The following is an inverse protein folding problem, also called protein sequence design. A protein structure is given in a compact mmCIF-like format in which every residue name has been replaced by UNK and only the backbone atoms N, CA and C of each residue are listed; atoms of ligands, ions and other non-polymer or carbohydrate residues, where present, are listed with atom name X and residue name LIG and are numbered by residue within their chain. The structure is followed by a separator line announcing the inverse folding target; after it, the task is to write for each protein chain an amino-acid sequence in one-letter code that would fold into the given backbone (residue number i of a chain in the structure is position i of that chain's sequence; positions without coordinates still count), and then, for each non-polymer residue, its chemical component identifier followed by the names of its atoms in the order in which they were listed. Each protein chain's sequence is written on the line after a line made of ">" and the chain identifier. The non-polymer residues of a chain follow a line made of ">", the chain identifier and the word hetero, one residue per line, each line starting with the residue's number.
data_IF_793086247166
#
_entry.id   IF_793086247166
#
_cell.length_a   1.000
_cell.length_b   1.000
_cell.length_c   1.000
_cell.angle_alpha   90.00
_cell.angle_beta   90.00
_cell.angle_gamma   90.00
#
_symmetry.space_group_name_H-M   'P 1'
#
loop_
_entity.id
_entity.type
_entity.pdbx_description
1 polymer ?
#
# COMPACT_ATOMS: atom_id res chain seq x y z
N UNK A 1 -10.47 -18.55 -27.29
CA UNK A 1 -9.38 -17.82 -26.95
C UNK A 1 -8.59 -17.18 -25.97
N UNK A 2 -8.01 -18.30 -24.84
CA UNK A 2 -7.67 -17.37 -23.76
C UNK A 2 -6.30 -16.19 -23.78
N UNK A 3 -6.20 -15.51 -23.87
CA UNK A 3 -4.69 -14.23 -23.96
C UNK A 3 -4.19 -14.71 -22.49
N UNK A 4 -2.98 -15.54 -23.03
CA UNK A 4 -1.90 -15.51 -22.13
C UNK A 4 -2.07 -14.44 -21.02
N UNK A 5 -1.74 -14.49 -20.24
CA UNK A 5 -0.76 -13.27 -18.61
C UNK A 5 0.19 -13.79 -18.82
N UNK A 6 0.82 -12.10 -19.37
CA UNK A 6 2.54 -12.56 -18.82
C UNK A 6 2.57 -12.95 -17.70
N UNK A 7 3.18 -13.73 -17.23
CA UNK A 7 3.75 -14.56 -16.24
C UNK A 7 5.39 -13.61 -16.31
N UNK A 8 5.33 -12.87 -15.54
CA UNK A 8 7.03 -12.52 -15.48
C UNK A 8 7.64 -13.56 -14.55
N UNK A 9 7.84 -14.53 -15.01
CA UNK A 9 8.81 -15.92 -14.61
C UNK A 9 9.78 -15.31 -13.73
N UNK A 10 9.81 -15.01 -12.90
CA UNK A 10 10.86 -14.72 -11.73
C UNK A 10 11.69 -16.08 -11.55
N UNK A 11 12.83 -16.53 -11.77
CA UNK A 11 13.68 -17.53 -11.22
C UNK A 11 14.20 -18.05 -10.35
N UNK A 12 13.84 -18.90 -9.64
CA UNK A 12 13.83 -19.14 -7.97
C UNK A 12 15.73 -18.73 -8.03
N UNK A 13 15.90 -17.25 -6.89
CA UNK A 13 17.09 -17.20 -7.15
C UNK A 13 17.00 -17.76 -5.30
N UNK A 14 18.12 -18.39 -5.10
CA UNK A 14 19.08 -18.66 -4.17
C UNK A 14 19.20 -17.63 -3.24
N UNK A 15 18.31 -17.01 -2.35
CA UNK A 15 18.93 -16.15 -1.21
C UNK A 15 19.84 -16.81 -0.52
N UNK A 16 21.12 -16.32 -0.88
CA UNK A 16 21.81 -16.62 0.47
C UNK A 16 21.87 -15.65 1.47
N UNK A 17 20.96 -15.59 2.26
CA UNK A 17 21.17 -14.99 3.66
C UNK A 17 22.77 -14.76 4.34
N UNK A 18 22.86 -13.45 4.89
CA UNK A 18 24.34 -13.35 5.52
C UNK A 18 24.60 -14.14 6.63
N UNK A 19 24.24 -15.16 7.17
CA UNK A 19 24.76 -16.63 7.86
C UNK A 19 24.51 -17.86 6.74
N UNK A 20 24.66 -17.88 5.22
CA UNK A 20 24.96 -19.13 4.82
C UNK A 20 23.94 -19.82 4.59
N UNK A 21 22.46 -19.34 5.38
CA UNK A 21 21.08 -19.99 4.80
C UNK A 21 20.84 -20.08 3.65
N UNK A 22 20.72 -20.94 2.98
CA UNK A 22 19.61 -20.82 1.63
C UNK A 22 18.16 -20.97 2.06
N UNK A 23 17.18 -19.55 1.45
CA UNK A 23 15.56 -19.63 1.74
C UNK A 23 15.13 -19.93 0.93
N UNK A 24 13.92 -21.06 0.54
CA UNK A 24 13.32 -21.24 -0.71
C UNK A 24 12.02 -20.62 -0.44
N UNK A 25 11.55 -19.85 -1.40
CA UNK A 25 9.87 -19.11 -1.48
C UNK A 25 8.96 -20.18 -2.20
N UNK A 26 7.89 -19.74 -1.91
CA UNK A 26 6.90 -20.37 -2.43
C UNK A 26 7.15 -20.13 -4.16
N UNK A 27 6.39 -20.46 -5.32
CA UNK A 27 6.44 -20.54 -5.95
C UNK A 27 5.79 -18.93 -6.37
N UNK A 28 4.65 -18.50 -5.47
CA UNK A 28 3.44 -17.39 -5.56
C UNK A 28 4.67 -16.21 -5.33
N UNK A 29 5.31 -16.39 -4.57
CA UNK A 29 6.20 -15.00 -3.66
C UNK A 29 7.70 -14.94 -4.88
N UNK A 30 7.60 -13.42 -4.90
CA UNK A 30 8.75 -12.98 -5.50
C UNK A 30 9.45 -12.24 -4.45
N UNK A 31 11.12 -12.37 -4.69
CA UNK A 31 12.19 -11.44 -3.78
C UNK A 31 12.82 -10.85 -4.63
N UNK A 32 12.40 -9.50 -3.94
CA UNK A 32 12.78 -8.56 -4.72
C UNK A 32 14.10 -7.27 -4.05
N UNK A 33 15.42 -7.08 -4.40
CA UNK A 33 16.11 -6.40 -3.48
C UNK A 33 17.26 -5.53 -4.53
N UNK A 34 17.36 -3.84 -3.84
CA UNK A 34 18.37 -3.16 -4.45
C UNK A 34 19.41 -2.71 -3.68
N UNK A 35 20.28 -1.91 -4.01
CA UNK A 35 21.37 -1.54 -3.72
C UNK A 35 20.94 -0.32 -2.58
N UNK A 36 20.00 0.47 -2.24
CA UNK A 36 19.61 1.24 -1.58
C UNK A 36 17.91 1.71 -1.21
N UNK A 37 17.54 1.58 -0.28
CA UNK A 37 15.62 2.43 0.41
C UNK A 37 15.76 2.64 -0.90
N UNK A 38 16.13 3.91 -1.02
CA UNK A 38 15.62 4.96 -2.69
C UNK A 38 15.24 4.23 -3.33
N UNK A 39 16.36 3.69 -3.77
CA UNK A 39 16.10 2.66 -5.26
C UNK A 39 14.95 1.58 -4.98
N UNK A 40 14.49 1.05 -3.83
CA UNK A 40 14.13 -0.07 -4.11
C UNK A 40 12.11 0.81 -3.85
N UNK A 41 12.22 2.30 -3.11
CA UNK A 41 10.96 2.83 -3.07
C UNK A 41 10.43 3.36 -4.41
N UNK A 42 11.70 3.97 -5.39
CA UNK A 42 11.30 4.21 -6.48
C UNK A 42 10.69 3.26 -7.31
N UNK A 43 11.52 1.97 -7.50
CA UNK A 43 11.06 0.75 -8.56
C UNK A 43 9.90 0.30 -7.82
N UNK A 44 9.56 0.27 -6.82
CA UNK A 44 8.32 -0.29 -5.73
C UNK A 44 7.45 0.89 -6.41
N UNK A 45 7.76 1.95 -6.48
CA UNK A 45 6.29 2.68 -6.50
C UNK A 45 5.84 2.72 -8.35
N UNK A 46 6.80 2.44 -9.07
CA UNK A 46 6.77 2.62 -10.70
C UNK A 46 5.71 1.07 -10.62
N UNK A 47 6.10 0.28 -10.05
CA UNK A 47 4.87 -1.03 -9.77
C UNK A 47 3.60 -0.88 -9.36
N UNK A 48 3.66 -0.29 -8.28
CA UNK A 48 2.32 0.20 -7.49
C UNK A 48 1.74 1.32 -9.11
N UNK A 49 2.33 2.07 -9.21
CA UNK A 49 1.41 3.18 -10.80
C UNK A 49 1.09 1.91 -11.36
N UNK A 50 2.03 0.96 -11.59
CA UNK A 50 0.98 0.04 -13.26
C UNK A 50 -0.25 -0.35 -12.51
N UNK A 51 -0.23 -0.97 -11.75
CA UNK A 51 -1.26 -1.82 -10.98
C UNK A 51 -2.22 -1.01 -10.52
N UNK A 52 -2.38 0.23 -9.99
CA UNK A 52 -3.20 1.37 -9.61
C UNK A 52 -4.07 1.79 -11.18
N UNK A 53 -2.95 2.16 -12.07
CA UNK A 53 -3.77 2.61 -13.39
C UNK A 53 -4.26 1.34 -14.00
N UNK A 54 -4.02 0.49 -13.72
CA UNK A 54 -4.12 -0.63 -14.51
C UNK A 54 -5.98 -0.78 -14.11
N UNK A 55 -6.21 -0.87 -12.87
CA UNK A 55 -7.23 -1.39 -11.99
C UNK A 55 -8.04 -0.12 -12.53
N UNK A 56 -7.38 1.12 -12.19
CA UNK A 56 -8.43 2.42 -12.53
C UNK A 56 -9.56 2.44 -13.91
N UNK A 57 -8.09 1.53 -14.57
CA UNK A 57 -8.68 1.18 -16.22
C UNK A 57 -10.00 0.41 -16.46
N UNK A 58 -9.77 -0.81 -15.47
CA UNK A 58 -10.35 -2.09 -15.22
C UNK A 58 -11.93 -1.39 -14.69
N UNK A 59 -11.53 -1.28 -13.88
CA UNK A 59 -12.69 -0.60 -12.32
C UNK A 59 -13.55 0.02 -12.63
N UNK A 60 -12.35 1.18 -12.90
CA UNK A 60 -13.12 2.66 -12.72
C UNK A 60 -12.32 2.90 -11.31
N UNK A 61 -11.84 2.42 -10.50
CA UNK A 61 -11.52 2.48 -9.24
C UNK A 61 -10.35 1.49 -9.15
N UNK A 62 -9.46 1.81 -8.30
CA UNK A 62 -8.47 1.38 -7.39
C UNK A 62 -8.83 1.32 -5.95
N UNK A 63 -7.87 0.66 -5.16
CA UNK A 63 -7.97 0.10 -3.89
C UNK A 63 -6.56 -0.04 -2.81
N UNK A 64 -5.98 0.50 -1.81
CA UNK A 64 -5.14 -0.23 -1.65
C UNK A 64 -5.24 0.26 0.36
N UNK A 65 -4.22 -0.72 0.58
CA UNK A 65 -4.22 -0.44 2.11
C UNK A 65 -3.04 -0.49 2.34
N UNK A 66 -1.95 0.13 3.46
CA UNK A 66 -0.77 0.71 3.65
C UNK A 66 -0.21 -0.08 5.44
N UNK A 67 0.55 0.33 5.65
CA UNK A 67 1.04 -0.23 6.79
C UNK A 67 1.55 0.99 7.82
N UNK A 68 2.07 1.15 8.57
CA UNK A 68 2.94 2.39 9.40
C UNK A 68 4.19 2.02 9.56
N UNK A 69 4.97 2.71 10.61
CA UNK A 69 5.94 3.08 10.85
C UNK A 69 7.52 3.52 10.29
N UNK A 70 8.84 3.40 10.10
CA UNK A 70 10.21 4.23 9.32
C UNK A 70 9.99 3.40 8.23
N UNK A 71 9.72 2.52 7.42
CA UNK A 71 9.81 1.94 6.59
C UNK A 71 9.58 2.15 4.87
N UNK A 72 8.24 2.47 5.46
CA UNK A 72 7.72 2.61 3.90
C UNK A 72 7.16 4.42 3.81
N UNK A 73 8.27 5.12 5.09
CA UNK A 73 8.41 6.78 4.35
C UNK A 73 8.57 7.24 3.21
N UNK A 74 9.83 6.11 2.98
CA UNK A 74 10.34 6.57 1.74
C UNK A 74 9.71 6.27 0.29
N UNK A 75 8.59 4.92 0.30
CA UNK A 75 7.57 4.37 -0.68
C UNK A 75 6.47 5.91 -0.75
N UNK A 76 6.03 6.22 0.23
CA UNK A 76 5.37 7.45 0.39
C UNK A 76 5.59 8.92 -0.15
N UNK A 77 6.54 9.03 -0.06
CA UNK A 77 7.38 10.46 -0.45
C UNK A 77 7.31 9.91 -2.34
N UNK A 78 7.62 8.59 -2.84
CA UNK A 78 7.93 8.44 -4.61
C UNK A 78 5.88 8.49 -4.55
N UNK A 79 5.33 7.98 -3.81
CA UNK A 79 3.81 7.28 -4.57
C UNK A 79 3.55 8.69 -4.78
N UNK A 80 3.73 9.99 -3.89
CA UNK A 80 2.75 11.02 -3.81
C UNK A 80 3.42 11.79 -4.87
N UNK A 81 4.16 11.66 -5.78
CA UNK A 81 4.73 12.31 -7.06
C UNK A 81 3.74 11.73 -8.31
N UNK A 82 3.67 10.70 -8.15
CA UNK A 82 3.13 9.77 -9.72
C UNK A 82 2.46 10.22 -9.86
N UNK A 83 1.70 10.20 -11.55
CA UNK A 83 1.17 10.66 -12.03
C UNK A 83 -0.14 9.69 -12.29
N UNK A 84 -1.11 10.08 -11.29
CA UNK A 84 -2.52 9.41 -11.61
C UNK A 84 -3.70 10.05 -11.28
N UNK A 85 -4.42 9.72 -11.85
CA UNK A 85 -5.73 9.97 -10.74
C UNK A 85 -6.31 9.46 -9.54
N UNK A 86 -5.47 10.07 -8.43
CA UNK A 86 -5.85 9.80 -7.47
C UNK A 86 -6.76 9.81 -6.95
N UNK A 87 -7.70 10.95 -7.39
CA UNK A 87 -9.54 11.09 -6.82
C UNK A 87 -10.01 9.43 -7.29
N UNK A 88 -9.20 8.62 -7.88
CA UNK A 88 -10.25 6.89 -8.46
C UNK A 88 -9.51 5.79 -7.34
N UNK A 89 -8.64 6.27 -6.37
CA UNK A 89 -8.14 5.74 -5.54
C UNK A 89 -8.88 5.69 -4.02
N UNK A 90 -9.20 4.74 -3.56
CA UNK A 90 -9.52 4.45 -2.17
C UNK A 90 -8.52 3.74 -1.39
N UNK A 91 -7.61 4.86 -0.48
CA UNK A 91 -6.37 4.14 0.91
C UNK A 91 -6.94 4.42 2.05
N UNK A 92 -6.94 3.16 2.78
CA UNK A 92 -7.02 2.75 4.28
C UNK A 92 -5.74 2.54 4.70
N UNK A 93 -5.49 2.24 5.78
CA UNK A 93 -4.62 1.51 6.93
C UNK A 93 -4.51 -0.08 6.93
N UNK A 94 -3.50 -0.85 7.55
CA UNK A 94 -3.68 -2.47 7.35
C UNK A 94 -4.07 -2.01 8.86
N UNK A 95 -3.52 -1.28 9.83
CA UNK A 95 -3.43 -0.62 11.04
C UNK A 95 -3.00 0.64 11.82
N UNK A 96 -3.79 1.17 13.08
CA UNK A 96 -4.08 2.12 13.53
C UNK A 96 -3.85 1.92 14.75
N UNK A 97 -3.53 2.57 15.73
CA UNK A 97 -3.41 2.74 17.01
C UNK A 97 -4.33 3.96 17.64
N UNK A 98 -5.07 3.27 18.40
CA UNK A 98 -6.72 3.68 19.04
C UNK A 98 -6.40 5.21 19.72
N UNK A 99 -5.52 6.30 19.10
CA UNK A 99 -4.90 7.90 18.83
C UNK A 99 -5.43 8.77 18.30
N UNK A 100 -5.33 10.12 19.02
CA UNK A 100 -5.70 11.01 18.08
C UNK A 100 -4.81 11.33 16.74
N UNK A 101 -5.39 11.68 15.62
CA UNK A 101 -4.50 11.89 14.22
C UNK A 101 -3.96 12.63 14.26
N UNK A 102 -3.25 13.52 15.11
CA UNK A 102 -2.26 14.28 15.39
C UNK A 102 -1.27 13.83 16.34
N UNK A 103 -1.50 12.46 16.83
CA UNK A 103 -0.36 11.92 17.90
C UNK A 103 0.52 11.43 17.18
N UNK A 104 1.82 10.84 17.45
CA UNK A 104 3.13 10.69 16.76
C UNK A 104 2.98 9.76 16.99
N UNK A 105 2.35 8.30 17.60
CA UNK A 105 1.72 7.25 17.17
C UNK A 105 1.16 6.43 16.21
N UNK A 106 0.40 7.69 15.48
CA UNK A 106 -0.85 7.42 14.37
C UNK A 106 -0.39 7.27 13.29
N UNK A 107 -0.39 5.86 12.57
CA UNK A 107 -0.16 5.72 11.29
C UNK A 107 -1.03 6.46 10.36
N UNK A 108 -2.38 7.14 10.76
CA UNK A 108 -2.76 8.38 10.15
C UNK A 108 -2.18 9.48 9.52
N UNK A 109 -1.46 9.99 10.66
CA UNK A 109 -0.38 10.86 11.19
C UNK A 109 0.89 10.53 10.00
N UNK A 110 1.16 9.71 10.11
CA UNK A 110 2.11 9.13 8.67
C UNK A 110 1.64 9.23 7.46
N UNK A 111 0.53 9.16 7.46
CA UNK A 111 -0.01 8.55 5.78
C UNK A 111 -0.25 10.45 5.15
N UNK A 112 -0.85 10.89 6.16
CA UNK A 112 -1.02 12.20 5.95
C UNK A 112 0.32 13.35 5.71
N UNK A 113 1.23 12.91 6.45
CA UNK A 113 2.17 13.82 6.56
C UNK A 113 3.14 13.66 5.24
N UNK A 114 3.38 11.85 4.62
CA UNK A 114 4.52 11.19 3.82
C UNK A 114 3.58 11.28 2.80
N UNK A 115 2.60 10.93 2.82
CA UNK A 115 1.92 10.26 1.31
C UNK A 115 0.74 11.44 1.06
N UNK A 116 -0.13 11.65 1.74
CA UNK A 116 -1.84 12.45 1.03
C UNK A 116 -1.14 14.02 0.79
N UNK A 117 -0.09 14.30 -0.26
CA UNK A 117 0.19 15.54 -0.67
C UNK A 117 0.85 15.28 -1.72
N UNK A 118 1.03 16.88 -2.57
CA UNK A 118 1.26 16.72 -4.26
C UNK A 118 0.44 16.48 -5.07
N UNK A 119 0.78 15.42 -5.73
CA UNK A 119 -0.74 15.07 -6.75
C UNK A 119 -1.32 13.93 -5.65
N UNK A 120 -1.22 13.40 -5.03
CA UNK A 120 -1.80 12.35 -4.21
C UNK A 120 -2.75 13.09 -3.17
N UNK A 121 -2.46 14.34 -2.96
CA UNK A 121 -3.44 15.36 -2.20
C UNK A 121 -5.14 15.08 -2.24
N UNK A 122 -5.31 14.25 -3.75
CA UNK A 122 -7.03 13.99 -4.38
C UNK A 122 -7.36 12.15 -3.82
N UNK A 123 -6.62 11.55 -2.61
CA UNK A 123 -7.28 9.95 -2.94
C UNK A 123 -8.01 10.25 -1.88
N UNK A 124 -8.80 9.00 -1.85
CA UNK A 124 -9.99 9.04 -1.15
C UNK A 124 -9.50 8.05 0.51
N UNK A 125 -9.06 8.61 1.02
CA UNK A 125 -8.82 8.21 2.33
C UNK A 125 -9.42 7.69 3.23
N UNK A 126 -9.94 7.05 4.03
CA UNK A 126 -10.60 6.27 4.95
C UNK A 126 -9.89 5.89 6.02
N UNK A 127 -9.67 6.41 7.38
CA UNK A 127 -9.00 6.05 8.48
C UNK A 127 -9.78 4.36 9.45
N UNK A 128 -8.78 4.32 10.18
CA UNK A 128 -9.81 3.40 10.81
C UNK A 128 -9.86 3.67 12.21
N UNK A 129 -9.37 4.75 12.43
CA UNK A 129 -9.95 5.55 13.80
C UNK A 129 -10.86 6.67 13.37
N UNK A 130 -12.34 5.94 14.51
CA UNK A 130 -13.34 7.00 14.50
C UNK A 130 -13.54 7.24 15.62
N UNK A 131 -14.58 7.99 15.76
CA UNK A 131 -15.11 9.04 17.20
C UNK A 131 -15.37 8.17 18.31
N UNK A 132 -15.68 6.88 18.11
CA UNK A 132 -15.84 5.98 18.95
C UNK A 132 -15.02 6.16 20.60
N UNK A 133 -15.20 5.64 21.87
CA UNK A 133 -14.30 5.62 22.94
C UNK A 133 -13.03 4.57 22.81
N UNK A 134 -13.63 3.78 21.91
CA UNK A 134 -12.54 2.50 21.84
C UNK A 134 -12.35 1.64 20.72
N UNK A 135 -11.21 1.29 19.95
CA UNK A 135 -11.24 0.35 18.80
C UNK A 135 -12.67 -0.71 18.95
N UNK A 136 -12.66 -1.45 20.04
CA UNK A 136 -13.72 -2.48 19.96
C UNK A 136 -14.86 -1.53 19.92
N UNK A 137 -15.40 -0.51 20.04
CA UNK A 137 -16.48 0.01 20.09
C UNK A 137 -16.42 0.99 18.48
N UNK A 138 -15.39 0.79 17.75
CA UNK A 138 -14.97 1.55 16.10
C UNK A 138 -15.27 0.64 15.51
N UNK A 139 -15.04 -0.52 15.72
CA UNK A 139 -15.20 -1.91 14.70
C UNK A 139 -16.42 -1.40 13.63
N UNK A 140 -17.92 -1.56 13.91
CA UNK A 140 -18.70 -1.14 13.09
C UNK A 140 -18.54 -0.10 12.43
N UNK A 141 -18.14 0.74 12.37
CA UNK A 141 -18.07 2.49 12.16
C UNK A 141 -16.86 2.30 11.08
N UNK A 142 -15.98 1.69 10.95
CA UNK A 142 -14.53 1.61 10.07
C UNK A 142 -15.15 0.64 9.33
N UNK A 143 -15.57 -0.85 9.58
CA UNK A 143 -16.46 -1.46 8.40
C UNK A 143 -17.44 -1.02 7.44
N UNK A 144 -18.34 -0.04 8.02
CA UNK A 144 -19.41 0.97 7.33
C UNK A 144 -18.14 1.36 6.28
N UNK A 145 -17.79 2.72 6.89
CA UNK A 145 -17.16 3.43 6.02
C UNK A 145 -16.13 2.29 4.80
N UNK A 146 -15.92 1.28 5.25
CA UNK A 146 -14.80 0.49 4.02
C UNK A 146 -16.04 -0.09 3.36
N UNK A 147 -16.64 -0.20 3.26
CA UNK A 147 -18.07 -0.82 2.18
C UNK A 147 -17.75 -0.67 0.75
N UNK A 148 -17.58 0.90 0.67
CA UNK A 148 -17.45 1.43 -0.51
C UNK A 148 -16.15 1.09 -1.19
N UNK A 149 -15.16 0.19 -0.56
CA UNK A 149 -13.92 0.16 -1.45
C UNK A 149 -14.38 -1.42 -2.08
N UNK A 150 -13.29 -0.91 -3.36
CA UNK A 150 -13.13 -2.52 -3.93
C UNK A 150 -12.55 -3.29 -3.40
N UNK A 151 -13.27 -4.75 -3.43
CA UNK A 151 -12.43 -5.59 -2.84
C UNK A 151 -11.95 -6.92 -3.76
N UNK A 152 -11.31 -7.42 -3.67
CA UNK A 152 -9.90 -7.81 -2.36
C UNK A 152 -9.60 -6.53 -2.99
N UNK A 153 -8.48 -5.73 -1.79
CA UNK A 153 -7.61 -4.66 -2.16
C UNK A 153 -6.51 -5.17 -3.26
N UNK A 154 -6.39 -4.01 -4.52
CA UNK A 154 -5.32 -3.93 -5.62
C UNK A 154 -4.14 -4.22 -5.19
N UNK A 155 -3.57 -3.46 -3.74
CA UNK A 155 -2.28 -3.48 -3.48
C UNK A 155 -2.84 -3.67 -1.64
N UNK A 156 -1.54 -4.33 -1.12
CA UNK A 156 -1.25 -3.98 0.15
C UNK A 156 0.11 -3.59 0.86
N UNK A 157 0.54 -3.09 1.52
CA UNK A 157 1.65 -2.43 1.81
C UNK A 157 1.87 -2.59 3.48
#
# INVERSE_FOLDING_TARGET
>A
MVQSKAMISFQVMDIVGMRGKTYYLPDHVGFYSTNSGESLALDLSQNINEILKESIKKRGRASMAVSGGSTPKLLFEELSLLNIDWSKVDLTLVDDRWVDSNNEDSNELLVNTHFIKNKAEKVNFVPLKNDAKTAKDGIPLSEEALKSFTMPFDIVI
#
